data_IF_169398553732
#
_entry.id   IF_169398553732
#
_cell.length_a   1.000
_cell.length_b   1.000
_cell.length_c   1.000
_cell.angle_alpha   90.00
_cell.angle_beta   90.00
_cell.angle_gamma   90.00
#
_symmetry.space_group_name_H-M   'P 1'
#
loop_
_entity.id
_entity.type
_entity.pdbx_description
1 polymer ?
#
# COMPACT_ATOMS: atom_id res chain seq x y z
N UNK A 1 -38.48 19.52 -6.17
CA UNK A 1 -37.89 19.69 -5.05
C UNK A 1 -36.68 18.11 -5.39
N UNK A 2 -36.03 18.53 -5.40
CA UNK A 2 -34.24 17.99 -5.81
C UNK A 2 -33.60 18.64 -5.42
N UNK A 3 -32.59 18.51 -4.69
CA UNK A 3 -30.99 19.24 -4.51
C UNK A 3 -30.00 18.70 -5.07
N UNK A 4 -29.42 19.06 -6.32
CA UNK A 4 -28.19 18.95 -6.70
C UNK A 4 -27.15 19.15 -5.95
N UNK A 5 -26.17 17.92 -5.25
CA UNK A 5 -24.97 18.40 -4.91
C UNK A 5 -24.12 18.97 -6.27
N UNK A 6 -23.87 19.82 -5.95
CA UNK A 6 -22.32 20.41 -6.31
C UNK A 6 -21.45 20.26 -5.60
N UNK A 7 -20.69 19.56 -6.77
CA UNK A 7 -19.03 19.28 -5.80
C UNK A 7 -18.20 20.41 -6.07
N UNK A 8 -17.43 20.78 -4.63
CA UNK A 8 -17.22 22.19 -4.54
C UNK A 8 -15.44 21.53 -5.12
N UNK A 9 -14.99 22.54 -5.98
CA UNK A 9 -14.08 22.58 -6.30
C UNK A 9 -12.69 23.40 -5.22
N UNK A 10 -11.69 22.61 -4.96
CA UNK A 10 -10.72 23.18 -4.39
C UNK A 10 -9.61 23.55 -4.74
N UNK A 11 -9.11 24.69 -4.45
CA UNK A 11 -7.99 25.57 -5.35
C UNK A 11 -6.60 25.17 -5.11
N UNK A 12 -6.02 24.82 -6.40
CA UNK A 12 -4.44 25.09 -6.12
C UNK A 12 -4.18 25.57 -4.75
N UNK A 13 -3.27 24.93 -4.38
CA UNK A 13 -2.01 25.54 -3.26
C UNK A 13 -1.25 24.12 -3.13
N UNK A 14 0.15 24.24 -3.36
CA UNK A 14 1.37 23.41 -2.88
C UNK A 14 1.54 23.43 -1.54
N UNK A 15 1.15 22.08 -1.42
CA UNK A 15 1.86 21.35 -0.02
C UNK A 15 1.38 20.00 -0.12
N UNK A 16 2.24 19.02 -0.29
CA UNK A 16 2.19 17.84 -0.04
C UNK A 16 1.34 17.37 1.31
N UNK A 17 0.29 16.92 1.34
CA UNK A 17 -0.49 16.74 2.71
C UNK A 17 -1.33 15.93 2.25
N UNK A 18 -1.08 14.41 2.77
CA UNK A 18 -1.71 13.21 2.99
C UNK A 18 -2.70 13.35 3.37
N UNK A 19 -4.01 12.90 3.15
CA UNK A 19 -5.25 13.18 3.86
C UNK A 19 -5.31 13.14 5.22
N UNK A 20 -6.17 14.03 5.76
CA UNK A 20 -6.17 14.47 7.07
C UNK A 20 -7.64 13.26 7.17
N UNK A 21 -7.24 12.21 8.13
CA UNK A 21 -8.85 11.86 8.33
C UNK A 21 -8.92 12.42 9.54
N UNK A 22 -10.12 13.28 9.40
CA UNK A 22 -10.75 13.59 10.45
C UNK A 22 -12.17 13.15 10.89
N UNK A 23 -11.93 11.93 11.82
CA UNK A 23 -12.78 11.40 12.30
C UNK A 23 -13.68 12.35 13.91
N UNK A 24 -14.58 12.89 13.87
CA UNK A 24 -15.21 13.59 15.03
C UNK A 24 -15.97 12.57 15.92
N UNK A 25 -15.86 12.20 16.93
CA UNK A 25 -16.21 10.96 17.44
C UNK A 25 -17.04 11.61 18.90
N UNK A 26 -18.04 10.89 19.32
CA UNK A 26 -18.80 10.84 20.34
C UNK A 26 -19.18 9.44 21.17
N UNK A 27 -18.56 8.16 21.20
CA UNK A 27 -18.76 7.17 22.07
C UNK A 27 -17.66 6.52 22.30
N UNK A 28 -17.73 5.56 23.32
CA UNK A 28 -16.46 5.00 23.47
C UNK A 28 -15.59 3.51 23.03
N UNK A 29 -16.78 3.11 22.81
CA UNK A 29 -16.18 1.72 21.15
C UNK A 29 -15.92 2.57 20.24
N UNK A 30 -16.02 3.63 19.38
CA UNK A 30 -15.70 4.81 18.50
C UNK A 30 -14.16 5.04 18.69
N UNK A 31 -13.61 4.95 20.12
CA UNK A 31 -12.57 5.93 20.09
C UNK A 31 -11.62 4.56 20.33
N UNK A 32 -11.95 3.50 21.09
CA UNK A 32 -10.95 2.66 20.73
C UNK A 32 -11.01 2.02 18.99
N UNK A 33 -11.53 2.09 18.24
CA UNK A 33 -11.36 1.41 17.06
C UNK A 33 -10.47 2.87 16.75
N UNK A 34 -10.93 4.38 16.94
CA UNK A 34 -10.44 5.38 16.20
C UNK A 34 -8.57 5.07 16.75
N UNK A 35 -8.34 4.58 17.44
CA UNK A 35 -7.21 4.68 18.08
C UNK A 35 -6.13 3.12 17.54
N UNK A 36 -7.05 2.22 17.11
CA UNK A 36 -6.16 0.81 16.52
C UNK A 36 -6.32 1.28 15.01
N UNK A 37 -7.14 2.27 15.19
CA UNK A 37 -6.76 2.90 13.39
C UNK A 37 -5.70 3.51 13.25
N UNK A 38 -5.64 4.54 14.16
CA UNK A 38 -4.75 5.75 14.40
C UNK A 38 -2.80 4.84 14.84
N UNK A 39 -3.25 3.97 15.45
CA UNK A 39 -2.26 3.12 15.43
C UNK A 39 -1.46 2.23 14.81
N UNK A 40 -2.34 1.58 13.89
CA UNK A 40 -1.94 0.68 12.03
C UNK A 40 -1.50 2.58 11.45
N UNK A 41 -1.89 3.09 11.63
CA UNK A 41 -1.64 4.19 10.03
C UNK A 41 -0.32 4.92 10.63
N UNK A 42 0.55 4.79 12.14
CA UNK A 42 1.32 5.40 12.73
C UNK A 42 2.50 4.02 12.38
N UNK A 43 2.41 2.72 12.84
CA UNK A 43 3.07 1.73 12.06
C UNK A 43 3.34 1.56 10.24
N UNK A 44 2.16 2.19 9.56
CA UNK A 44 2.59 2.18 8.14
C UNK A 44 3.71 3.15 8.17
N UNK A 45 3.44 4.58 8.55
CA UNK A 45 4.25 5.54 8.26
C UNK A 45 5.50 5.22 8.64
N UNK A 46 5.76 4.58 9.85
CA UNK A 46 7.49 3.97 10.01
C UNK A 46 7.67 2.69 9.08
N UNK A 47 7.17 2.12 9.24
CA UNK A 47 7.27 1.04 7.48
C UNK A 47 7.94 1.92 6.54
N UNK A 48 6.81 2.70 5.90
CA UNK A 48 6.86 3.36 4.56
C UNK A 48 8.56 4.02 4.67
N UNK A 49 8.82 4.94 5.88
CA UNK A 49 9.75 5.17 5.89
C UNK A 49 11.08 4.42 5.57
N UNK A 50 10.92 3.14 6.55
CA UNK A 50 12.24 2.36 6.37
C UNK A 50 11.94 1.42 5.00
N UNK A 51 11.17 1.28 4.29
CA UNK A 51 10.61 1.17 2.71
C UNK A 51 11.48 1.77 2.27
N UNK A 52 11.74 3.16 1.80
CA UNK A 52 12.21 4.16 1.36
C UNK A 52 13.49 4.19 1.49
N UNK A 53 14.10 3.79 2.59
CA UNK A 53 15.79 3.46 2.70
C UNK A 53 16.32 2.16 1.99
N UNK A 54 15.48 1.68 1.31
CA UNK A 54 15.70 0.19 0.51
C UNK A 54 15.59 0.55 -1.15
N UNK A 55 14.86 1.66 -1.47
CA UNK A 55 14.93 1.89 -2.85
C UNK A 55 15.72 2.90 -3.59
N UNK A 56 15.68 3.02 -4.57
CA UNK A 56 16.34 4.90 -5.47
C UNK A 56 15.68 5.68 -5.11
N UNK A 57 16.45 6.97 -4.66
CA UNK A 57 15.33 7.48 -4.87
C UNK A 57 14.08 8.21 -5.59
N UNK A 58 14.32 7.84 -7.05
CA UNK A 58 13.51 7.63 -7.94
C UNK A 58 12.34 7.22 -7.79
N UNK A 59 12.52 6.11 -7.13
CA UNK A 59 11.67 5.35 -6.71
C UNK A 59 10.08 5.93 -6.10
N UNK A 60 9.36 5.31 -6.70
CA UNK A 60 8.07 5.72 -6.16
C UNK A 60 7.00 4.65 -5.60
N UNK A 61 6.38 4.98 -4.36
CA UNK A 61 5.31 3.73 -4.01
C UNK A 61 4.08 4.14 -4.21
N UNK A 62 3.13 3.31 -5.12
CA UNK A 62 1.82 3.83 -5.45
C UNK A 62 1.11 3.24 -5.31
N UNK A 63 0.90 2.13 -4.41
CA UNK A 63 -0.10 1.16 -4.25
C UNK A 63 0.25 -0.03 -2.48
N UNK A 64 0.52 -0.10 -1.51
CA UNK A 64 0.84 -0.79 -0.41
C UNK A 64 -0.77 -1.94 -0.08
N UNK A 65 -0.39 -2.76 -0.03
CA UNK A 65 -1.22 -3.91 0.42
C UNK A 65 0.05 -4.78 1.41
N UNK A 66 -1.22 -5.01 2.49
CA UNK A 66 -0.97 -5.75 3.83
C UNK A 66 -1.35 -6.89 3.61
N UNK A 67 -0.39 -8.03 3.89
CA UNK A 67 -1.30 -9.33 3.49
C UNK A 67 -1.02 -9.75 5.31
N UNK A 68 -1.58 -11.29 5.39
CA UNK A 68 -1.41 -11.69 6.43
C UNK A 68 -0.11 -12.13 6.64
N UNK A 69 0.30 -12.62 7.90
CA UNK A 69 1.23 -12.50 8.32
C UNK A 69 0.83 -14.39 9.19
N UNK A 70 1.64 -15.60 8.82
CA UNK A 70 1.69 -16.28 10.05
C UNK A 70 2.52 -16.29 11.36
N UNK A 71 3.15 -14.84 11.45
CA UNK A 71 4.19 -14.96 12.24
C UNK A 71 3.67 -13.63 13.22
N UNK A 72 3.14 -13.35 14.63
CA UNK A 72 3.25 -12.58 15.47
C UNK A 72 4.01 -11.27 15.38
N UNK A 73 3.48 -10.14 15.10
CA UNK A 73 4.31 -9.12 14.59
C UNK A 73 5.25 -8.94 13.96
N UNK A 74 4.90 -9.93 12.56
CA UNK A 74 5.60 -9.67 10.64
C UNK A 74 4.71 -9.00 10.35
N UNK A 75 4.93 -8.31 9.73
CA UNK A 75 3.98 -7.20 9.11
C UNK A 75 4.63 -7.70 7.64
N UNK A 76 4.05 -8.04 6.69
CA UNK A 76 4.38 -8.58 4.92
C UNK A 76 3.62 -7.85 4.19
N UNK A 77 4.11 -6.65 3.36
CA UNK A 77 3.56 -5.91 2.65
C UNK A 77 3.83 -6.09 0.81
N UNK A 78 3.02 -6.03 0.05
CA UNK A 78 3.11 -6.02 -1.10
C UNK A 78 2.80 -4.86 -1.56
N UNK A 79 3.65 -4.38 -2.56
CA UNK A 79 4.05 -2.79 -2.90
C UNK A 79 4.26 -2.52 -4.66
N UNK A 80 3.17 -1.87 -4.94
CA UNK A 80 3.20 -1.36 -6.65
C UNK A 80 4.74 -0.54 -6.31
N UNK A 81 5.31 -0.33 -6.95
CA UNK A 81 6.72 0.35 -7.22
C UNK A 81 7.18 1.15 -8.66
N UNK A 82 7.06 2.34 -8.74
CA UNK A 82 7.18 2.75 -9.91
C UNK A 82 8.37 3.74 -10.35
N UNK A 83 8.81 4.06 -11.17
CA UNK A 83 10.14 4.81 -11.56
C UNK A 83 10.03 4.92 -13.36
N UNK A 84 10.66 6.49 -13.33
CA UNK A 84 11.17 6.43 -14.75
C UNK A 84 12.18 5.56 -15.19
N UNK A 85 12.08 4.96 -16.37
CA UNK A 85 13.30 4.26 -16.63
C UNK A 85 13.80 5.35 -17.51
N UNK A 86 15.00 4.66 -18.44
CA UNK A 86 16.21 5.20 -19.16
C UNK A 86 15.80 5.55 -20.53
N UNK A 87 14.44 5.15 -20.64
CA UNK A 87 14.01 5.21 -22.06
C UNK A 87 13.11 6.63 -21.45
N UNK A 88 13.27 7.15 -20.98
CA UNK A 88 11.86 8.29 -20.26
C UNK A 88 10.74 7.46 -19.97
N UNK A 89 10.69 6.01 -19.94
CA UNK A 89 9.38 5.39 -20.00
C UNK A 89 8.53 4.97 -18.25
N UNK A 90 7.54 5.21 -17.59
CA UNK A 90 7.31 4.70 -16.66
C UNK A 90 7.31 3.35 -16.45
N UNK A 91 8.07 2.98 -15.78
CA UNK A 91 8.12 0.76 -15.29
C UNK A 91 7.64 1.03 -14.26
N UNK A 92 6.83 -0.32 -13.89
CA UNK A 92 6.33 -0.68 -12.36
C UNK A 92 6.78 -1.87 -12.32
N UNK A 93 7.27 -2.05 -10.70
CA UNK A 93 7.66 -3.70 -10.26
C UNK A 93 6.60 -3.62 -8.83
N UNK A 94 6.50 -4.87 -8.61
CA UNK A 94 5.64 -5.64 -7.80
C UNK A 94 6.74 -5.96 -6.50
N UNK A 95 7.16 -5.16 -5.45
CA UNK A 95 7.97 -5.71 -4.28
C UNK A 95 7.31 -6.15 -3.26
N UNK A 96 7.57 -7.34 -2.66
CA UNK A 96 7.60 -8.21 -1.37
C UNK A 96 8.26 -7.70 -0.02
N UNK A 97 7.96 -6.77 0.56
CA UNK A 97 8.34 -6.06 1.96
C UNK A 97 8.00 -7.44 3.14
N UNK A 98 8.98 -7.75 3.64
CA UNK A 98 8.83 -8.28 4.97
C UNK A 98 9.52 -7.60 6.28
N UNK A 99 8.49 -6.76 7.17
CA UNK A 99 8.85 -6.35 8.41
C UNK A 99 8.71 -6.99 9.38
N UNK A 100 9.77 -7.02 10.26
CA UNK A 100 9.93 -7.76 11.47
C UNK A 100 10.22 -6.31 12.76
N UNK A 101 10.77 -7.06 14.07
CA UNK A 101 11.16 -5.86 15.14
C UNK A 101 12.09 -5.07 14.45
N UNK A 102 12.86 -5.54 14.41
CA UNK A 102 14.26 -4.82 13.79
C UNK A 102 14.73 -4.70 12.61
N UNK A 103 14.60 -5.33 11.47
CA UNK A 103 14.53 -5.17 10.21
C UNK A 103 13.37 -5.32 8.88
N UNK A 104 14.02 -4.29 7.85
CA UNK A 104 13.22 -4.66 7.00
C UNK A 104 13.82 -5.10 5.44
N UNK A 105 13.05 -5.65 4.74
CA UNK A 105 13.91 -6.84 3.66
C UNK A 105 12.86 -7.18 2.51
N UNK A 106 13.43 -7.20 1.41
CA UNK A 106 13.05 -7.33 0.02
C UNK A 106 12.49 -8.62 0.37
N UNK A 107 11.62 -9.30 -0.21
CA UNK A 107 11.53 -10.95 -0.28
C UNK A 107 11.27 -11.41 -0.67
N UNK A 108 10.49 -10.73 -2.22
CA UNK A 108 10.25 -10.58 -3.49
C UNK A 108 10.67 -9.16 -4.43
N UNK A 109 10.71 -9.54 -5.83
CA UNK A 109 10.81 -8.84 -6.89
C UNK A 109 10.20 -9.21 -8.24
N UNK A 110 9.14 -8.71 -8.25
CA UNK A 110 8.37 -8.92 -9.81
C UNK A 110 7.87 -7.45 -10.59
N UNK A 111 8.93 -7.85 -11.76
CA UNK A 111 8.42 -6.44 -12.79
C UNK A 111 7.21 -6.95 -12.99
N UNK A 112 6.60 -5.76 -13.35
CA UNK A 112 5.01 -5.93 -14.17
C UNK A 112 5.35 -6.06 -15.85
N UNK A 113 5.13 -6.71 -16.59
CA UNK A 113 5.34 -7.12 -17.89
C UNK A 113 3.66 -7.81 -18.07
N UNK A 114 4.02 -7.47 -19.95
CA UNK A 114 2.71 -8.08 -20.33
C UNK A 114 2.35 -9.50 -20.15
N UNK A 115 3.14 -10.51 -19.43
CA UNK A 115 2.72 -11.75 -19.14
C UNK A 115 2.01 -11.45 -17.91
N UNK A 116 2.03 -10.86 -17.04
CA UNK A 116 1.45 -10.98 -15.37
C UNK A 116 0.16 -11.09 -15.81
N UNK A 117 -0.62 -12.15 -15.17
CA UNK A 117 -1.94 -12.80 -15.00
C UNK A 117 -2.10 -12.46 -13.30
N UNK A 118 -3.31 -11.62 -13.07
CA UNK A 118 -4.02 -11.57 -11.72
C UNK A 118 -5.23 -11.98 -11.80
N UNK A 119 -5.60 -13.03 -10.64
CA UNK A 119 -6.63 -13.91 -10.70
C UNK A 119 -6.66 -14.32 -9.05
N UNK A 120 -8.34 -14.23 -8.55
CA UNK A 120 -8.57 -14.83 -7.65
C UNK A 120 -8.25 -16.16 -7.07
N UNK A 121 -7.67 -16.18 -5.86
CA UNK A 121 -7.37 -17.64 -5.44
C UNK A 121 -8.98 -18.27 -4.87
N UNK A 122 -10.27 -18.11 -4.78
CA UNK A 122 -10.87 -18.49 -4.18
C UNK A 122 -11.54 -18.64 -2.94
N UNK A 123 -10.54 -17.65 -1.98
CA UNK A 123 -10.44 -18.55 -0.69
C UNK A 123 -10.21 -16.98 -0.16
N UNK A 124 -10.27 -15.42 -1.05
CA UNK A 124 -10.22 -14.49 -0.35
C UNK A 124 -9.08 -13.87 -0.70
N UNK A 125 -8.26 -14.53 -1.46
CA UNK A 125 -6.84 -13.82 -1.90
C UNK A 125 -7.08 -13.44 -3.30
N UNK A 126 -5.81 -13.47 -3.99
CA UNK A 126 -5.13 -13.57 -5.12
C UNK A 126 -4.11 -13.90 -5.85
N UNK A 127 -3.73 -14.12 -6.60
CA UNK A 127 -2.25 -14.78 -7.15
C UNK A 127 -2.15 -14.10 -8.53
N UNK A 128 -0.80 -13.96 -8.50
CA UNK A 128 -0.35 -13.27 -9.35
C UNK A 128 1.00 -14.37 -10.20
N UNK A 129 0.59 -14.06 -11.69
CA UNK A 129 1.34 -15.60 -12.56
C UNK A 129 2.37 -14.65 -13.32
N UNK A 130 3.78 -14.75 -13.39
CA UNK A 130 4.44 -14.17 -14.56
C UNK A 130 4.91 -15.21 -14.93
N UNK A 131 5.72 -15.71 -15.97
CA UNK A 131 6.41 -17.01 -16.96
C UNK A 131 5.72 -18.50 -15.70
N UNK A 132 7.17 -19.14 -15.51
CA UNK A 132 6.57 -19.83 -14.70
C UNK A 132 6.70 -19.76 -13.29
N UNK A 133 6.17 -18.41 -12.66
CA UNK A 133 6.11 -18.31 -10.73
C UNK A 133 4.51 -17.72 -10.67
N UNK A 134 4.34 -18.43 -10.08
CA UNK A 134 2.80 -18.01 -9.46
C UNK A 134 3.10 -18.10 -8.01
N UNK A 135 2.50 -17.13 -6.95
CA UNK A 135 2.48 -16.33 -5.89
C UNK A 135 1.25 -15.82 -5.59
N UNK A 136 0.79 -16.56 -4.59
CA UNK A 136 -0.85 -16.46 -3.46
C UNK A 136 -0.55 -15.31 -2.25
N UNK A 137 -1.15 -14.66 -2.47
CA UNK A 137 -1.65 -14.03 -1.49
C UNK A 137 -2.85 -13.34 -0.47
N UNK A 138 -2.71 -12.95 0.59
CA UNK A 138 -4.13 -13.51 1.17
C UNK A 138 -3.96 -11.76 1.98
N UNK A 139 -4.99 -10.77 1.44
CA UNK A 139 -4.65 -9.23 1.98
C UNK A 139 -5.81 -8.95 2.93
N UNK A 140 -5.15 -8.36 3.85
CA UNK A 140 -5.54 -7.32 5.01
C UNK A 140 -6.20 -6.26 4.94
N UNK A 141 -5.21 -5.34 4.38
CA UNK A 141 -5.96 -4.04 3.72
C UNK A 141 -5.26 -3.48 2.24
N UNK A 142 -5.55 -2.01 1.87
CA UNK A 142 -4.63 -2.14 0.95
C UNK A 142 -5.16 -0.39 0.97
N UNK A 143 -3.85 0.65 0.37
CA UNK A 143 -3.61 1.87 0.51
C UNK A 143 -2.85 2.18 -0.48
N UNK A 144 -3.78 3.02 -1.43
CA UNK A 144 -3.28 4.03 -2.71
C UNK A 144 -2.53 4.88 -2.39
N UNK A 145 -1.66 5.46 -2.41
CA UNK A 145 -0.45 6.50 -2.60
C UNK A 145 -0.38 7.11 -3.65
N UNK A 146 -0.90 8.58 -3.60
CA UNK A 146 -0.62 9.40 -4.71
C UNK A 146 -0.08 10.87 -4.72
#
# INVERSE_FOLDING_TARGET
>A
SSPTKQIALFPDNENLSLPKIATVATNTIDRHLARIVAGNAENLRAHLDSMYKLLRPDDRLTLIVQLESGFPNRYRYLVIVTCVGRQETEESAILGFDVDTNEITIGMALPIWADLDISLDGDGGFKLTSYDRCHIFKPVSVQALW
#
